data_IF_006278526941
#
_entry.id   IF_006278526941
#
_cell.length_a   1.000
_cell.length_b   1.000
_cell.length_c   1.000
_cell.angle_alpha   90.00
_cell.angle_beta   90.00
_cell.angle_gamma   90.00
#
_symmetry.space_group_name_H-M   'P 1'
#
loop_
_entity.id
_entity.type
_entity.pdbx_description
1 polymer ?
#
# COMPACT_ATOMS: atom_id res chain seq x y z
N UNK A 1 -10.61 -3.44 -26.10
CA UNK A 1 -10.09 -2.51 -26.52
C UNK A 1 -8.67 -2.18 -25.56
N UNK A 2 -7.63 -2.20 -25.65
CA UNK A 2 -6.73 -1.96 -24.59
C UNK A 2 -7.02 -0.47 -24.22
N UNK A 3 -7.31 -0.11 -23.21
CA UNK A 3 -7.12 1.55 -22.90
C UNK A 3 -5.99 1.86 -22.28
N UNK A 4 -5.12 2.45 -23.43
CA UNK A 4 -3.73 3.21 -22.63
C UNK A 4 -4.62 4.02 -21.82
N UNK A 5 -3.43 3.58 -20.20
CA UNK A 5 -3.31 4.91 -19.26
C UNK A 5 -2.44 6.08 -19.19
N UNK A 6 -3.20 6.72 -19.82
CA UNK A 6 -2.70 8.13 -20.40
C UNK A 6 -3.12 9.34 -19.41
N UNK A 7 -2.47 10.22 -19.23
CA UNK A 7 -2.90 11.17 -18.01
C UNK A 7 -4.14 11.97 -18.63
N UNK A 8 -4.15 11.78 -19.70
CA UNK A 8 -5.66 12.28 -20.57
C UNK A 8 -6.55 11.48 -20.21
N UNK A 9 -6.67 10.30 -20.27
CA UNK A 9 -7.50 9.07 -19.67
C UNK A 9 -8.50 9.54 -17.98
N UNK A 10 -7.20 10.17 -17.12
CA UNK A 10 -7.79 10.44 -15.79
C UNK A 10 -8.19 11.86 -16.02
N UNK A 11 -8.15 12.52 -17.26
CA UNK A 11 -8.47 14.16 -16.79
C UNK A 11 -9.93 13.83 -17.77
N UNK A 12 -10.11 12.64 -18.73
CA UNK A 12 -11.44 12.72 -19.38
C UNK A 12 -12.44 12.12 -18.32
N UNK A 13 -12.16 10.82 -17.46
CA UNK A 13 -12.60 10.60 -16.48
C UNK A 13 -12.89 11.15 -15.11
N UNK A 14 -12.33 12.41 -15.14
CA UNK A 14 -12.21 13.01 -13.82
C UNK A 14 -13.13 13.96 -13.73
N UNK A 15 -13.67 14.64 -15.50
CA UNK A 15 -14.46 15.68 -16.38
C UNK A 15 -16.18 14.64 -16.15
N UNK A 16 -15.73 13.51 -16.36
CA UNK A 16 -16.86 12.75 -16.64
C UNK A 16 -17.66 12.18 -15.01
N UNK A 17 -16.81 12.15 -14.89
CA UNK A 17 -17.33 11.64 -12.90
C UNK A 17 -17.62 13.03 -12.34
N UNK A 18 -16.98 14.34 -12.46
CA UNK A 18 -17.53 15.47 -12.03
C UNK A 18 -18.76 15.97 -12.69
N UNK A 19 -19.28 15.94 -13.43
CA UNK A 19 -20.33 16.11 -14.27
C UNK A 19 -21.46 15.34 -13.40
N UNK A 20 -21.42 14.18 -14.14
CA UNK A 20 -22.49 12.86 -13.42
C UNK A 20 -22.76 13.00 -12.08
N UNK A 21 -21.52 13.46 -10.90
CA UNK A 21 -21.99 12.91 -9.46
C UNK A 21 -21.58 13.96 -8.64
N UNK A 22 -20.69 15.40 -8.79
CA UNK A 22 -20.25 16.27 -8.07
C UNK A 22 -21.03 17.60 -8.98
N UNK A 23 -22.04 17.75 -10.00
CA UNK A 23 -22.81 18.44 -10.05
C UNK A 23 -21.24 19.48 -10.67
N UNK A 24 -20.77 19.29 -11.66
CA UNK A 24 -19.73 20.24 -12.56
C UNK A 24 -19.08 20.58 -11.54
N UNK A 25 -18.84 20.66 -10.42
CA UNK A 25 -18.45 22.07 -9.30
C UNK A 25 -16.82 22.03 -8.80
N UNK A 26 -16.38 20.68 -9.22
CA UNK A 26 -14.92 20.17 -8.73
C UNK A 26 -13.58 20.80 -9.75
N UNK A 27 -13.17 21.96 -9.47
CA UNK A 27 -12.00 22.62 -10.66
C UNK A 27 -10.97 21.29 -10.45
N UNK A 28 -10.04 21.07 -12.16
CA UNK A 28 -10.01 20.22 -12.54
C UNK A 28 -8.61 20.11 -11.38
N UNK A 29 -7.82 18.79 -10.94
CA UNK A 29 -6.76 18.66 -10.21
C UNK A 29 -5.75 18.82 -10.71
N UNK A 30 -4.85 18.90 -10.22
CA UNK A 30 -3.05 17.87 -10.92
C UNK A 30 -3.62 16.42 -10.67
N UNK A 31 -3.54 15.76 -11.84
CA UNK A 31 -4.14 14.26 -12.29
C UNK A 31 -2.78 13.78 -12.85
N UNK A 32 -2.59 12.66 -11.65
CA UNK A 32 -0.95 12.14 -12.05
C UNK A 32 -0.90 10.69 -11.95
N UNK A 33 -0.39 9.26 -13.10
CA UNK A 33 -0.02 8.54 -12.45
C UNK A 33 1.01 8.24 -11.49
N UNK A 34 0.54 7.22 -10.57
CA UNK A 34 1.78 6.46 -9.48
C UNK A 34 2.31 5.47 -9.66
N UNK A 35 3.79 4.73 -8.80
CA UNK A 35 3.66 3.50 -8.64
C UNK A 35 3.34 3.26 -7.41
N UNK A 36 2.74 3.52 -6.36
CA UNK A 36 2.84 3.50 -4.84
C UNK A 36 2.04 1.76 -4.84
N UNK A 37 2.96 1.12 -4.08
CA UNK A 37 1.94 0.07 -3.47
C UNK A 37 1.14 -0.43 -2.72
N UNK A 38 1.25 0.79 -1.70
CA UNK A 38 0.74 0.88 -0.62
C UNK A 38 -1.19 1.36 -0.24
N UNK A 39 -1.04 1.69 -1.63
CA UNK A 39 -2.24 2.34 -1.90
C UNK A 39 -2.57 2.85 -3.32
N UNK A 40 -3.90 2.42 -3.76
CA UNK A 40 -4.09 2.56 -5.17
C UNK A 40 -4.52 3.83 -6.05
N UNK A 41 -4.39 5.09 -5.12
CA UNK A 41 -5.03 6.31 -5.02
C UNK A 41 -4.28 7.40 -3.95
N UNK A 42 -4.32 8.60 -3.89
CA UNK A 42 -4.50 9.80 -2.86
C UNK A 42 -4.76 10.72 -3.83
N UNK A 43 -5.43 11.95 -2.85
CA UNK A 43 -5.81 13.34 -2.97
C UNK A 43 -4.52 13.89 -1.95
N UNK A 44 -4.06 14.95 -2.64
CA UNK A 44 -3.47 15.60 -1.57
C UNK A 44 -3.57 16.90 -1.98
N UNK A 45 -3.75 18.23 -0.69
CA UNK A 45 -3.65 19.06 -1.22
C UNK A 45 -2.09 20.01 0.25
N UNK A 46 -2.36 21.31 -0.59
CA UNK A 46 -1.77 22.11 0.58
C UNK A 46 -2.34 22.72 1.43
N UNK A 47 -2.20 23.43 2.52
CA UNK A 47 -3.11 24.43 3.53
C UNK A 47 -2.23 25.10 4.11
N UNK A 48 -3.22 26.24 4.18
CA UNK A 48 -2.49 27.82 4.48
C UNK A 48 -4.21 28.19 6.00
N UNK A 49 -3.60 28.63 6.95
CA UNK A 49 -4.11 28.75 7.92
C UNK A 49 -4.41 30.75 8.15
N UNK A 50 -5.23 31.12 7.94
CA UNK A 50 -5.25 32.33 8.33
C UNK A 50 -6.59 32.99 9.05
N UNK A 51 -6.66 33.53 10.23
CA UNK A 51 -7.50 33.94 11.04
C UNK A 51 -8.63 33.00 11.53
N UNK A 52 -8.09 32.02 12.14
CA UNK A 52 -9.00 31.22 12.50
C UNK A 52 -9.69 29.86 11.32
N UNK A 53 -9.43 30.41 10.19
CA UNK A 53 -9.79 29.92 8.50
C UNK A 53 -8.66 29.06 8.16
N UNK A 54 -8.93 28.02 7.50
CA UNK A 54 -8.16 27.20 7.52
C UNK A 54 -8.71 26.68 5.54
N UNK A 55 -8.09 26.98 4.86
CA UNK A 55 -8.00 26.98 3.22
C UNK A 55 -6.65 25.96 2.59
N UNK A 56 -7.91 25.41 1.97
CA UNK A 56 -6.69 24.44 1.02
C UNK A 56 -6.71 24.90 -0.41
N UNK A 57 -5.30 24.47 -1.09
CA UNK A 57 -5.11 24.94 -2.23
C UNK A 57 -4.67 24.00 -2.84
N UNK A 58 -4.30 24.30 -4.30
CA UNK A 58 -2.78 23.41 -5.11
C UNK A 58 -3.67 21.33 -4.67
N UNK A 59 -4.35 21.39 -5.03
CA UNK A 59 -4.74 20.08 -5.37
C UNK A 59 -4.43 18.92 -6.20
N UNK A 60 -4.18 17.57 -6.11
CA UNK A 60 -3.41 16.86 -6.73
C UNK A 60 -4.14 15.65 -6.19
N UNK A 61 -4.58 14.54 -7.39
CA UNK A 61 -5.31 13.43 -7.66
C UNK A 61 -4.07 12.21 -7.97
N UNK A 62 -3.80 11.23 -7.46
CA UNK A 62 -3.33 10.43 -8.59
C UNK A 62 -3.59 8.48 -8.11
N UNK A 63 -3.26 8.47 -9.36
CA UNK A 63 -4.18 7.06 -9.23
C UNK A 63 -2.64 5.81 -9.30
N UNK A 64 -2.67 4.70 -8.81
CA UNK A 64 -1.23 3.52 -9.01
C UNK A 64 -1.29 2.81 -10.17
N UNK A 65 -0.84 2.83 -10.76
CA UNK A 65 -0.46 2.08 -11.86
C UNK A 65 0.19 0.67 -12.22
N UNK A 66 0.79 0.33 -11.17
CA UNK A 66 1.30 -1.09 -10.44
C UNK A 66 0.70 -2.06 -10.28
N UNK A 67 -0.49 -1.95 -10.11
CA UNK A 67 -1.22 -3.22 -10.01
C UNK A 67 -2.32 -3.43 -11.76
N UNK A 68 -2.56 -4.36 -11.99
CA UNK A 68 -3.56 -4.88 -12.88
C UNK A 68 -5.03 -4.72 -12.47
N UNK A 69 -5.45 -3.32 -12.77
CA UNK A 69 -6.90 -2.85 -12.39
C UNK A 69 -7.91 -3.16 -13.77
N UNK A 70 -8.62 -3.27 -13.80
CA UNK A 70 -9.77 -2.92 -14.57
C UNK A 70 -10.03 -1.54 -15.13
N UNK A 71 -10.32 -1.00 -15.82
CA UNK A 71 -11.08 0.53 -16.18
C UNK A 71 -12.08 0.98 -15.27
N UNK A 72 -13.04 0.45 -14.54
CA UNK A 72 -14.36 0.03 -13.73
C UNK A 72 -13.06 0.22 -12.20
N UNK A 73 -12.36 -0.26 -11.84
CA UNK A 73 -11.44 -0.27 -10.68
C UNK A 73 -11.06 1.03 -10.71
N UNK A 74 -9.65 1.29 -11.74
CA UNK A 74 -9.66 2.75 -11.78
C UNK A 74 -10.27 3.48 -11.57
N UNK A 75 -11.53 3.83 -11.76
CA UNK A 75 -12.60 4.96 -12.46
C UNK A 75 -12.74 5.11 -10.45
N UNK A 76 -13.17 3.95 -9.97
CA UNK A 76 -13.52 3.42 -8.68
C UNK A 76 -12.73 4.37 -7.83
N UNK A 77 -11.44 3.76 -7.70
CA UNK A 77 -10.44 4.81 -7.10
C UNK A 77 -10.18 5.89 -7.48
N UNK A 78 -10.62 6.68 -8.55
CA UNK A 78 -10.44 7.75 -9.20
C UNK A 78 -11.94 8.54 -8.17
N UNK A 79 -12.69 8.06 -8.05
CA UNK A 79 -13.84 8.36 -7.64
C UNK A 79 -13.77 8.55 -5.93
N UNK A 80 -12.89 7.52 -5.41
CA UNK A 80 -12.67 7.68 -3.87
C UNK A 80 -11.89 8.95 -3.62
N UNK A 81 -11.19 9.25 -4.92
CA UNK A 81 -10.14 10.54 -4.27
C UNK A 81 -11.13 11.44 -4.71
N UNK A 82 -12.13 12.03 -5.73
CA UNK A 82 -12.85 12.85 -6.01
C UNK A 82 -13.40 12.94 -4.46
N UNK A 83 -14.27 12.01 -4.13
CA UNK A 83 -15.21 12.19 -2.67
C UNK A 83 -14.14 13.03 -1.42
N UNK A 84 -12.86 12.74 -0.81
CA UNK A 84 -11.62 13.38 -0.82
C UNK A 84 -11.82 14.57 -1.18
N UNK A 85 -11.44 15.11 -2.57
CA UNK A 85 -11.44 15.94 -2.39
C UNK A 85 -12.40 17.14 -3.00
N UNK A 86 -13.40 16.43 -2.79
CA UNK A 86 -14.83 17.69 -3.09
C UNK A 86 -14.75 17.70 -1.43
N UNK A 87 -14.89 16.72 -0.28
CA UNK A 87 -15.22 17.03 1.36
C UNK A 87 -13.99 18.52 1.52
N UNK A 88 -12.73 18.11 1.12
CA UNK A 88 -11.56 19.42 1.15
C UNK A 88 -11.69 21.09 0.56
N UNK A 89 -12.61 20.39 -0.88
CA UNK A 89 -12.53 22.10 -1.68
C UNK A 89 -14.08 22.17 -0.85
N UNK A 90 -14.70 21.96 -0.74
CA UNK A 90 -15.87 22.63 0.18
C UNK A 90 -16.02 22.78 1.30
N UNK A 91 -14.78 22.61 2.42
CA UNK A 91 -14.38 22.78 3.72
C UNK A 91 -15.78 22.34 4.53
N UNK A 92 -16.19 20.78 3.74
CA UNK A 92 -17.14 20.04 4.93
C UNK A 92 -16.08 19.35 5.78
N UNK A 93 -16.47 19.12 7.20
CA UNK A 93 -15.81 18.73 8.68
C UNK A 93 -16.20 17.14 8.78
N UNK A 94 -15.50 16.57 8.12
CA UNK A 94 -15.69 14.94 8.48
C UNK A 94 -15.46 14.88 9.74
N UNK A 95 -15.56 13.30 10.28
CA UNK A 95 -15.51 12.69 11.62
C UNK A 95 -13.89 12.49 11.53
N UNK A 96 -13.49 11.92 10.51
CA UNK A 96 -12.48 11.54 10.18
C UNK A 96 -11.88 11.14 8.68
N UNK A 97 -10.70 10.75 8.15
CA UNK A 97 -10.44 10.48 6.70
C UNK A 97 -11.69 9.94 6.04
N UNK A 98 -12.27 8.97 6.66
CA UNK A 98 -13.27 8.10 6.39
C UNK A 98 -14.57 8.02 6.99
N UNK A 99 -14.81 9.55 7.37
CA UNK A 99 -15.50 9.64 8.38
C UNK A 99 -17.47 9.89 7.87
N UNK A 100 -18.45 10.37 8.58
CA UNK A 100 -19.96 9.76 8.35
C UNK A 100 -19.99 10.77 6.88
N UNK A 101 -19.50 11.54 6.48
CA UNK A 101 -19.67 12.61 5.11
C UNK A 101 -19.34 11.54 4.37
N UNK A 102 -17.95 10.93 4.22
CA UNK A 102 -16.98 10.43 3.25
C UNK A 102 -17.70 8.85 2.93
N UNK A 103 -18.93 8.53 3.87
CA UNK A 103 -19.45 7.09 3.66
C UNK A 103 -20.39 7.30 3.31
N UNK A 104 -21.06 8.47 3.39
CA UNK A 104 -22.75 9.16 3.31
C UNK A 104 -22.54 9.55 1.69
N UNK A 105 -21.22 10.03 1.41
CA UNK A 105 -21.24 10.66 -0.38
C UNK A 105 -21.11 8.91 -0.93
N UNK A 106 -20.16 7.81 -0.18
CA UNK A 106 -19.39 6.72 -1.00
C UNK A 106 -20.85 5.89 -1.11
N UNK A 107 -21.73 5.44 -0.05
CA UNK A 107 -22.86 4.83 -0.07
C UNK A 107 -23.72 5.07 -1.12
N UNK A 108 -24.14 6.68 -1.48
CA UNK A 108 -25.26 6.95 -2.44
C UNK A 108 -24.49 6.51 -3.83
N UNK A 109 -23.40 7.65 -3.90
CA UNK A 109 -22.71 6.86 -5.22
C UNK A 109 -22.65 5.07 -5.75
N UNK A 110 -22.11 4.72 -4.65
CA UNK A 110 -22.21 3.13 -4.93
C UNK A 110 -24.09 2.67 -5.40
N UNK A 111 -24.73 2.98 -4.80
CA UNK A 111 -26.34 3.08 -4.54
C UNK A 111 -26.66 3.32 -5.89
N UNK A 112 -26.54 4.79 -6.13
CA UNK A 112 -26.90 5.44 -7.31
C UNK A 112 -26.15 5.11 -8.92
N UNK A 113 -25.42 5.02 -8.79
CA UNK A 113 -24.32 4.98 -10.11
C UNK A 113 -23.64 3.48 -10.44
N UNK A 114 -24.52 2.35 -9.66
CA UNK A 114 -24.17 1.55 -9.29
C UNK A 114 -21.90 0.89 -9.77
N UNK A 115 -21.44 1.74 -9.03
CA UNK A 115 -20.38 1.55 -8.39
C UNK A 115 -20.18 0.75 -7.00
N UNK A 116 -19.16 0.23 -6.96
CA UNK A 116 -17.96 -0.47 -5.79
C UNK A 116 -16.97 0.18 -5.05
N UNK A 117 -17.11 1.41 -5.01
CA UNK A 117 -16.01 2.33 -4.06
C UNK A 117 -16.35 1.73 -2.71
N UNK A 118 -14.95 1.59 -2.42
CA UNK A 118 -14.55 0.73 -0.77
C UNK A 118 -13.52 1.93 -0.09
N UNK A 119 -13.48 1.73 1.20
CA UNK A 119 -13.24 2.89 1.96
C UNK A 119 -11.52 1.85 1.82
N UNK A 120 -11.36 0.88 2.02
CA UNK A 120 -9.83 0.35 1.84
C UNK A 120 -9.72 -1.10 1.20
N UNK A 121 -8.42 -1.43 0.01
CA UNK A 121 -8.21 -2.38 -0.63
C UNK A 121 -6.97 -3.08 -0.48
N UNK A 122 -7.20 -4.35 -0.02
CA UNK A 122 -6.16 -5.13 0.45
C UNK A 122 -5.11 -5.51 -0.98
N UNK A 123 -4.16 -4.64 -0.91
CA UNK A 123 -2.96 -4.81 -2.23
C UNK A 123 -2.38 -5.99 -2.67
N UNK A 124 -2.32 -6.65 -1.52
CA UNK A 124 -1.54 -7.95 -0.98
C UNK A 124 -2.21 -9.16 -2.41
N UNK A 125 -3.20 -9.12 -2.40
CA UNK A 125 -4.28 -9.59 -3.30
C UNK A 125 -4.51 -9.28 -5.04
N UNK A 126 -4.06 -8.25 -4.87
CA UNK A 126 -3.93 -7.59 -6.55
C UNK A 126 -2.74 -8.19 -7.12
N UNK A 127 -2.30 -8.10 -8.23
CA UNK A 127 -1.78 -8.55 -9.06
C UNK A 127 -1.15 -7.13 -9.58
N UNK A 128 0.40 -7.49 -9.41
CA UNK A 128 1.18 -6.02 -10.35
C UNK A 128 0.90 -6.32 -11.78
N UNK A 129 1.45 -5.12 -12.74
CA UNK A 129 0.95 -5.09 -14.12
C UNK A 129 2.35 -5.82 -14.71
N UNK A 130 3.43 -5.67 -13.82
CA UNK A 130 4.35 -5.86 -14.06
C UNK A 130 4.95 -7.19 -13.70
N UNK A 131 5.71 -8.70 -14.17
CA UNK A 131 6.27 -9.33 -13.06
C UNK A 131 7.62 -8.72 -12.60
N UNK A 132 7.35 -8.60 -10.60
CA UNK A 132 8.41 -8.76 -10.14
C UNK A 132 9.77 -9.60 -10.60
N UNK A 133 10.97 -8.98 -10.57
CA UNK A 133 12.15 -9.68 -10.93
C UNK A 133 12.34 -10.51 -9.40
N UNK A 134 13.00 -11.38 -9.56
CA UNK A 134 13.97 -12.45 -8.84
C UNK A 134 14.63 -11.12 -7.59
N UNK A 135 13.46 -11.66 -6.53
CA UNK A 135 14.61 -10.63 -5.50
C UNK A 135 15.24 -11.17 -4.55
N UNK A 136 16.62 -11.05 -4.48
CA UNK A 136 17.54 -11.53 -3.20
C UNK A 136 16.86 -11.14 -1.55
N UNK A 137 17.00 -12.13 -0.84
CA UNK A 137 16.82 -11.95 0.62
C UNK A 137 17.74 -12.35 1.14
N UNK A 138 18.26 -11.82 2.08
CA UNK A 138 18.71 -12.24 3.07
C UNK A 138 18.05 -12.64 4.38
N UNK A 139 17.98 -14.00 4.76
CA UNK A 139 17.40 -14.77 5.66
C UNK A 139 17.91 -14.73 6.80
N UNK A 140 17.57 -14.26 7.93
CA UNK A 140 17.86 -14.81 9.52
C UNK A 140 17.02 -16.06 9.88
N UNK A 141 16.98 -16.74 9.83
CA UNK A 141 16.23 -18.05 10.90
C UNK A 141 17.12 -18.48 12.07
N UNK A 142 15.93 -18.48 13.15
CA UNK A 142 15.89 -18.51 14.86
C UNK A 142 15.07 -20.01 14.97
N UNK A 143 15.80 -20.56 16.33
CA UNK A 143 15.55 -21.44 17.10
C UNK A 143 15.03 -20.74 18.44
N UNK A 144 14.45 -21.04 19.36
CA UNK A 144 14.79 -20.15 20.49
C UNK A 144 14.95 -21.47 21.22
N UNK A 145 15.35 -21.38 22.84
CA UNK A 145 15.23 -22.51 23.35
C UNK A 145 13.65 -22.62 24.07
N UNK A 146 12.93 -22.01 24.05
CA UNK A 146 11.49 -22.78 24.14
C UNK A 146 10.56 -23.19 23.08
N UNK A 147 11.31 -23.85 21.87
CA UNK A 147 10.61 -24.17 20.98
C UNK A 147 10.49 -23.49 19.91
N UNK A 148 10.17 -22.37 19.96
CA UNK A 148 9.41 -21.42 18.89
C UNK A 148 10.70 -21.31 17.81
N UNK A 149 10.32 -21.15 16.27
CA UNK A 149 10.99 -21.12 15.30
C UNK A 149 10.36 -19.67 14.73
N UNK A 150 11.83 -18.73 14.26
CA UNK A 150 11.16 -17.65 13.58
C UNK A 150 12.13 -17.20 12.20
N UNK A 151 11.21 -16.81 11.29
CA UNK A 151 12.40 -16.53 9.94
C UNK A 151 12.00 -14.86 9.78
N UNK A 152 13.10 -14.25 9.21
CA UNK A 152 13.13 -13.15 9.16
C UNK A 152 14.00 -12.69 7.68
N UNK A 153 13.04 -11.64 7.12
CA UNK A 153 13.49 -10.58 5.93
C UNK A 153 14.48 -9.82 6.34
N UNK A 154 16.06 -10.13 6.40
CA UNK A 154 16.87 -8.72 6.70
C UNK A 154 17.17 -7.84 5.92
N UNK A 155 17.12 -6.37 6.28
CA UNK A 155 18.03 -5.58 5.30
C UNK A 155 19.35 -5.87 5.32
N UNK A 156 19.98 -5.85 4.57
CA UNK A 156 21.57 -6.41 4.53
C UNK A 156 22.26 -5.14 5.15
N UNK A 157 21.63 -3.59 5.23
CA UNK A 157 22.48 -2.63 5.73
C UNK A 157 22.56 -2.91 7.54
N UNK A 158 21.19 -3.89 8.31
CA UNK A 158 21.07 -3.77 9.44
C UNK A 158 21.79 -5.11 9.64
N UNK A 159 22.69 -6.05 9.04
CA UNK A 159 22.67 -7.12 9.40
C UNK A 159 23.94 -6.95 10.18
N UNK A 160 24.75 -6.54 10.21
CA UNK A 160 26.01 -6.41 11.73
C UNK A 160 25.80 -5.79 12.86
N UNK A 161 24.63 -5.18 13.09
CA UNK A 161 23.75 -4.70 14.01
C UNK A 161 23.30 -5.54 14.93
N UNK A 162 22.47 -6.37 13.63
CA UNK A 162 21.70 -7.39 14.15
C UNK A 162 22.75 -8.79 14.56
N UNK A 163 23.79 -9.06 14.23
CA UNK A 163 24.64 -9.76 14.96
C UNK A 163 25.66 -9.63 16.37
N UNK A 164 25.30 -8.39 16.33
CA UNK A 164 25.57 -7.82 17.61
C UNK A 164 24.64 -8.33 18.50
N UNK A 165 23.28 -7.97 18.10
CA UNK A 165 22.03 -7.95 18.62
C UNK A 165 21.52 -9.70 19.39
N UNK A 166 22.22 -10.67 18.58
CA UNK A 166 21.70 -11.94 18.49
C UNK A 166 22.75 -12.94 20.02
N UNK A 167 24.78 -12.31 19.12
CA UNK A 167 25.62 -12.38 20.37
C UNK A 167 24.79 -11.96 21.96
N UNK A 168 24.20 -11.30 21.85
CA UNK A 168 23.86 -11.04 23.30
C UNK A 168 22.23 -11.32 24.08
N UNK A 169 21.61 -12.38 23.02
CA UNK A 169 20.25 -12.65 23.36
C UNK A 169 20.18 -14.62 23.82
N UNK A 170 20.22 -14.64 25.14
CA UNK A 170 21.06 -15.86 25.89
C UNK A 170 19.12 -16.87 25.57
N UNK A 171 18.55 -16.30 24.78
CA UNK A 171 17.07 -16.94 25.03
C UNK A 171 17.41 -17.99 23.66
N UNK A 172 17.99 -17.63 22.72
CA UNK A 172 18.24 -18.16 21.25
C UNK A 172 19.45 -19.18 21.26
N UNK A 173 18.50 -20.50 21.12
CA UNK A 173 19.22 -22.02 20.86
C UNK A 173 20.20 -21.78 19.79
N UNK A 174 19.44 -21.44 18.69
CA UNK A 174 20.11 -21.49 16.97
C UNK A 174 20.13 -20.47 16.32
N UNK A 175 20.83 -19.87 15.80
CA UNK A 175 20.41 -18.84 14.71
C UNK A 175 21.65 -19.48 13.10
N UNK A 176 21.12 -19.24 12.21
CA UNK A 176 21.89 -18.56 10.73
C UNK A 176 21.48 -18.06 9.81
N UNK A 177 22.30 -17.62 9.04
CA UNK A 177 21.73 -16.03 7.87
C UNK A 177 21.78 -17.28 6.50
N UNK A 178 20.84 -16.86 5.70
CA UNK A 178 20.84 -17.64 4.75
C UNK A 178 20.61 -16.75 3.34
N UNK A 179 20.69 -16.98 1.81
CA UNK A 179 20.41 -16.63 0.76
C UNK A 179 19.54 -16.91 0.29
N UNK A 180 17.95 -16.13 -0.34
CA UNK A 180 16.48 -16.73 -0.76
C UNK A 180 16.33 -16.22 -1.82
N UNK A 181 15.82 -16.63 -2.68
CA UNK A 181 14.73 -15.96 -4.01
C UNK A 181 13.27 -16.05 -4.12
N UNK A 182 13.33 -17.17 -2.92
CA UNK A 182 11.53 -17.84 -2.66
C UNK A 182 10.86 -16.72 -2.51
N UNK A 183 9.45 -16.99 -2.72
CA UNK A 183 8.56 -16.16 -3.04
C UNK A 183 7.55 -15.70 -1.73
N UNK A 184 7.81 -17.09 -0.56
CA UNK A 184 7.40 -17.17 0.75
C UNK A 184 7.63 -15.88 1.33
N UNK A 185 9.41 -15.68 0.92
CA UNK A 185 9.40 -14.16 2.02
C UNK A 185 9.06 -13.00 1.33
N UNK A 186 8.49 -12.94 -0.25
CA UNK A 186 7.92 -11.63 -0.90
C UNK A 186 6.92 -10.71 0.22
N UNK A 187 6.10 -11.51 0.53
CA UNK A 187 5.30 -10.65 1.79
C UNK A 187 6.01 -10.37 2.98
N UNK A 188 6.86 -10.65 3.49
CA UNK A 188 7.96 -10.35 4.69
C UNK A 188 8.54 -8.95 4.64
N UNK A 189 8.14 -7.93 5.55
CA UNK A 189 9.15 -6.61 5.71
C UNK A 189 10.59 -7.09 5.56
N UNK A 190 11.10 -6.11 5.21
CA UNK A 190 12.91 -6.45 5.11
C UNK A 190 12.66 -5.83 7.04
N UNK A 191 13.13 -6.09 7.71
CA UNK A 191 13.48 -6.27 8.94
C UNK A 191 14.77 -4.82 9.20
N UNK A 192 15.01 -4.31 10.37
CA UNK A 192 16.06 -3.75 10.39
C UNK A 192 16.60 -4.05 12.07
N UNK A 193 15.73 -4.48 12.85
CA UNK A 193 15.69 -4.87 13.98
C UNK A 193 15.63 -6.41 14.62
N UNK A 194 15.89 -6.73 15.62
CA UNK A 194 15.55 -7.98 15.76
C UNK A 194 13.96 -8.61 15.76
N UNK A 195 13.22 -8.83 14.57
CA UNK A 195 11.68 -9.50 14.37
C UNK A 195 12.10 -10.06 13.48
N UNK A 196 11.10 -11.48 13.84
CA UNK A 196 10.89 -12.24 12.75
C UNK A 196 9.45 -12.83 12.61
N UNK A 197 8.98 -13.41 12.06
CA UNK A 197 7.71 -14.33 11.79
C UNK A 197 7.79 -15.73 12.36
N UNK A 198 7.08 -15.51 13.50
CA UNK A 198 7.01 -16.96 14.06
C UNK A 198 6.38 -17.64 13.63
N UNK A 199 7.01 -19.28 12.92
CA UNK A 199 6.41 -20.25 11.75
C UNK A 199 6.43 -21.29 12.66
N UNK A 200 5.88 -22.84 12.26
CA UNK A 200 6.19 -23.65 13.37
C UNK A 200 7.08 -24.33 12.95
N UNK A 201 7.68 -25.44 13.05
CA UNK A 201 8.83 -26.24 12.95
C UNK A 201 8.73 -26.95 11.63
N UNK A 202 8.04 -27.61 11.21
CA UNK A 202 8.03 -28.06 9.94
C UNK A 202 8.10 -26.84 8.69
N UNK A 203 7.84 -25.94 8.95
CA UNK A 203 7.62 -24.35 7.82
C UNK A 203 9.54 -24.32 7.79
N UNK A 204 9.56 -23.83 9.35
CA UNK A 204 11.10 -23.42 9.31
C UNK A 204 12.26 -24.35 8.74
N UNK A 205 12.08 -26.21 9.27
CA UNK A 205 12.61 -26.63 8.23
C UNK A 205 12.88 -26.91 6.86
N UNK A 206 11.40 -26.81 5.97
CA UNK A 206 11.40 -26.94 4.92
C UNK A 206 11.95 -25.78 4.41
N UNK A 207 11.88 -24.66 4.80
CA UNK A 207 12.31 -23.53 3.87
C UNK A 207 13.97 -23.37 4.40
N UNK A 208 14.82 -23.69 5.64
CA UNK A 208 15.90 -23.99 5.95
C UNK A 208 16.74 -24.99 4.72
N UNK A 209 15.95 -26.05 4.04
CA UNK A 209 17.08 -26.34 2.99
C UNK A 209 16.42 -26.18 1.96
N UNK A 210 15.28 -24.96 1.39
CA UNK A 210 14.92 -24.74 -0.10
C UNK A 210 16.27 -23.35 0.35
N UNK A 211 16.90 -23.09 1.28
CA UNK A 211 17.87 -21.40 1.08
C UNK A 211 19.34 -21.58 1.05
N UNK A 212 20.24 -20.92 0.50
CA UNK A 212 21.28 -20.59 0.47
C UNK A 212 22.09 -20.15 2.14
N UNK A 213 22.46 -21.29 2.73
CA UNK A 213 23.02 -20.80 4.27
C UNK A 213 24.68 -19.56 3.44
N UNK A 214 24.24 -18.88 4.71
CA UNK A 214 25.20 -17.77 4.21
C UNK A 214 26.51 -18.09 5.34
N UNK A 215 27.80 -18.68 5.22
CA UNK A 215 28.56 -18.53 5.85
C UNK A 215 29.65 -17.71 6.21
#
# INVERSE_FOLDING_TARGET
MNTELTVDYLRQAFEHYNDLIFDGKLPVPKLKWSRAKTRLGQMACKRKMSWGCTKFYDFSISVSNYYKLTTEQIDDVLIHEMIHYSIAYTGLKDTSSHGIVFRGMMDKINHTFGRHITISVRTRNLQPRTTQQPKDYLILALEMKDGKYFLSSVNPSAAGKLAISLARTREIAHYAWYHSQDEYFHSMPRVRSLRGRQVSKEVYTTMIERMKLLR
#
